data_IF_222569028675
#
_entry.id   IF_222569028675
#
_cell.length_a   1.000
_cell.length_b   1.000
_cell.length_c   1.000
_cell.angle_alpha   90.00
_cell.angle_beta   90.00
_cell.angle_gamma   90.00
#
_symmetry.space_group_name_H-M   'P 1'
#
loop_
_entity.id
_entity.type
_entity.pdbx_description
1 polymer ?
#
# COMPACT_ATOMS: atom_id res chain seq x y z
N UNK A 1 -11.95 14.02 -0.02
CA UNK A 1 -10.21 13.45 0.45
C UNK A 1 -10.29 12.05 0.14
N UNK A 2 -10.24 11.57 -1.18
CA UNK A 2 -10.40 10.07 -1.04
C UNK A 2 -8.88 9.83 -0.96
N UNK A 3 -9.00 8.39 0.10
CA UNK A 3 -8.37 7.91 0.84
C UNK A 3 -8.02 6.38 -0.30
N UNK A 4 -7.04 5.97 -1.11
CA UNK A 4 -6.84 5.13 -1.79
C UNK A 4 -6.66 3.84 -0.33
N UNK A 5 -8.03 2.66 -0.39
CA UNK A 5 -7.99 1.62 0.37
C UNK A 5 -7.02 0.72 -0.48
N UNK A 6 -6.06 -0.11 0.19
CA UNK A 6 -5.57 -1.14 -0.64
C UNK A 6 -5.98 -2.52 0.11
N UNK A 7 -6.26 -4.09 -0.26
CA UNK A 7 -5.66 -5.53 0.39
C UNK A 7 -4.43 -5.65 0.35
N UNK A 8 -4.37 -6.19 1.84
CA UNK A 8 -2.72 -6.78 2.40
C UNK A 8 -3.61 -8.44 3.23
N UNK A 9 -2.62 -8.75 3.20
CA UNK A 9 -2.58 -10.47 3.78
C UNK A 9 -1.70 -10.42 4.59
N UNK A 10 -2.47 -11.09 5.97
CA UNK A 10 -1.45 -11.44 7.38
C UNK A 10 -1.14 -12.44 6.84
N UNK A 11 0.31 -12.47 6.79
CA UNK A 11 1.16 -14.30 6.26
C UNK A 11 0.77 -14.91 7.73
N UNK A 12 0.79 -14.60 8.79
CA UNK A 12 0.28 -15.49 10.49
C UNK A 12 -0.49 -16.24 9.83
N UNK A 13 -1.88 -15.30 10.10
CA UNK A 13 -3.34 -15.76 9.60
C UNK A 13 -3.99 -16.11 8.30
N UNK A 14 -3.33 -15.84 7.32
CA UNK A 14 -3.86 -15.92 6.27
C UNK A 14 -4.69 -14.45 5.86
N UNK A 15 -4.93 -13.92 6.45
CA UNK A 15 -6.18 -12.72 6.96
C UNK A 15 -6.10 -11.90 5.64
N UNK A 16 -7.08 -11.59 5.04
CA UNK A 16 -7.03 -10.48 4.11
C UNK A 16 -7.87 -9.39 5.03
N UNK A 17 -7.16 -7.92 5.03
CA UNK A 17 -7.68 -6.66 5.44
C UNK A 17 -7.54 -5.71 4.44
N UNK A 18 -8.03 -4.36 4.46
CA UNK A 18 -7.68 -3.33 4.31
C UNK A 18 -6.89 -2.23 4.40
N UNK A 19 -6.73 -1.66 4.22
CA UNK A 19 -5.89 -0.43 4.78
C UNK A 19 -5.48 0.92 3.65
N UNK A 20 -5.73 1.69 4.87
CA UNK A 20 -5.69 3.02 4.12
C UNK A 20 -4.13 3.62 3.66
N UNK A 21 -3.85 4.27 2.22
CA UNK A 21 -2.57 4.51 1.45
C UNK A 21 -2.82 5.65 2.03
N UNK A 22 -1.79 6.12 2.85
CA UNK A 22 -0.70 7.33 3.10
C UNK A 22 0.41 7.60 1.71
N UNK A 23 1.12 6.72 1.70
CA UNK A 23 1.76 7.14 0.28
C UNK A 23 2.29 6.08 -0.23
N UNK A 24 2.51 6.39 -1.92
CA UNK A 24 2.15 5.13 -2.60
C UNK A 24 3.57 5.16 -3.78
N UNK A 25 4.54 4.97 -3.29
CA UNK A 25 5.91 4.79 -4.38
C UNK A 25 6.72 3.37 -4.44
N UNK A 26 7.31 3.20 -5.89
CA UNK A 26 7.70 1.86 -6.23
C UNK A 26 9.02 1.43 -5.08
N UNK A 27 9.35 1.81 -4.46
CA UNK A 27 10.56 1.80 -3.75
C UNK A 27 9.75 1.53 -2.61
N UNK A 28 8.55 2.15 -1.69
CA UNK A 28 8.24 2.30 -0.31
C UNK A 28 6.68 2.33 -0.74
N UNK A 29 5.50 2.01 0.32
CA UNK A 29 4.50 2.14 0.33
C UNK A 29 4.16 2.58 1.87
N UNK A 30 3.27 3.88 2.26
CA UNK A 30 2.96 3.57 3.49
C UNK A 30 1.71 3.40 3.75
N UNK A 31 1.37 2.43 4.43
CA UNK A 31 -0.25 2.51 4.93
C UNK A 31 -0.59 2.91 6.35
N UNK A 32 -1.91 3.07 6.41
CA UNK A 32 -2.50 3.21 7.86
C UNK A 32 -3.40 1.65 7.90
N UNK A 33 -3.08 1.48 9.43
CA UNK A 33 -3.97 0.08 9.91
C UNK A 33 -5.12 1.01 11.08
N UNK A 34 -6.24 0.92 11.00
CA UNK A 34 -7.47 1.13 11.92
C UNK A 34 -7.98 2.57 11.25
N UNK A 35 -8.54 2.54 12.19
CA UNK A 35 -9.50 4.05 12.09
C UNK A 35 -9.54 4.92 13.41
N UNK A 36 -8.92 6.38 12.98
CA UNK A 36 -9.62 6.96 14.41
C UNK A 36 -8.10 7.21 15.18
N UNK A 37 -7.82 7.44 16.19
CA UNK A 37 -6.64 7.48 17.07
C UNK A 37 -5.79 6.40 17.63
N UNK A 38 -6.53 5.11 17.56
CA UNK A 38 -5.51 3.83 17.39
C UNK A 38 -4.64 3.32 15.72
N UNK A 39 -4.95 4.23 14.94
CA UNK A 39 -4.08 4.50 13.50
C UNK A 39 -2.86 3.89 14.11
N UNK A 40 -2.01 3.22 13.14
CA UNK A 40 -0.39 2.32 13.31
C UNK A 40 -0.49 2.56 11.82
N UNK A 41 0.88 3.35 11.46
CA UNK A 41 1.64 3.43 10.39
C UNK A 41 2.77 2.60 10.21
N UNK A 42 2.70 1.87 9.07
CA UNK A 42 3.62 0.86 8.79
C UNK A 42 3.69 1.34 7.14
N UNK A 43 4.93 0.71 6.91
CA UNK A 43 6.20 0.81 5.58
C UNK A 43 5.99 -0.78 4.85
N UNK A 44 5.69 -0.56 3.77
CA UNK A 44 5.44 -1.95 3.08
C UNK A 44 7.27 -1.51 2.11
N UNK A 45 8.23 -2.47 1.99
CA UNK A 45 8.94 -2.60 1.32
C UNK A 45 8.88 -3.62 0.04
N UNK A 46 9.44 -3.23 -1.01
CA UNK A 46 9.63 -4.41 -1.96
C UNK A 46 10.06 -5.40 -1.79
N UNK A 47 9.52 -6.73 -2.00
CA UNK A 47 10.49 -7.44 -1.72
C UNK A 47 11.14 -8.09 -2.81
N UNK A 48 12.31 -8.70 -2.48
CA UNK A 48 13.37 -9.04 -3.10
C UNK A 48 13.88 -9.58 -4.46
N UNK A 49 12.02 -10.39 -4.90
CA UNK A 49 11.75 -10.77 -5.88
C UNK A 49 11.19 -9.78 -7.13
N UNK A 50 10.43 -8.32 -6.15
CA UNK A 50 9.69 -7.40 -6.93
C UNK A 50 8.31 -7.40 -7.42
N UNK A 51 7.75 -8.74 -6.52
CA UNK A 51 6.19 -9.01 -7.17
C UNK A 51 5.50 -8.61 -5.82
N UNK A 52 5.79 -9.05 -4.86
CA UNK A 52 4.75 -8.08 -3.63
C UNK A 52 6.04 -6.78 -2.78
N UNK A 53 5.23 -6.44 -1.64
CA UNK A 53 5.82 -5.13 -0.84
C UNK A 53 4.92 -6.01 0.69
N UNK A 54 6.19 -6.15 1.49
CA UNK A 54 6.13 -6.80 2.83
C UNK A 54 6.37 -5.83 3.60
N UNK A 55 5.88 -5.65 5.05
CA UNK A 55 6.27 -4.99 6.38
C UNK A 55 5.56 -5.51 7.16
N UNK A 56 6.06 -5.13 8.81
CA UNK A 56 5.27 -5.74 9.62
C UNK A 56 4.82 -4.68 10.66
N UNK A 57 3.87 -4.97 11.17
CA UNK A 57 2.56 -4.62 11.74
C UNK A 57 2.82 -5.27 12.86
N UNK A 58 2.58 -4.47 14.68
CA UNK A 58 2.11 -5.15 15.47
C UNK A 58 3.08 -6.60 16.35
N UNK A 59 3.99 -6.52 15.63
CA UNK A 59 4.71 -7.62 14.65
C UNK A 59 4.37 -9.11 14.23
N UNK A 60 3.25 -8.43 13.72
CA UNK A 60 3.11 -9.77 12.34
C UNK A 60 3.19 -8.96 11.16
N UNK A 61 3.60 -9.93 10.28
CA UNK A 61 3.69 -9.51 8.81
C UNK A 61 2.66 -9.57 7.35
N UNK A 62 2.86 -8.20 7.09
CA UNK A 62 1.53 -7.86 5.84
C UNK A 62 2.21 -7.93 4.81
N UNK A 63 1.57 -8.68 3.88
CA UNK A 63 1.92 -8.58 2.25
C UNK A 63 0.84 -7.99 1.33
N UNK A 64 0.98 -6.94 0.64
CA UNK A 64 0.60 -6.27 -0.37
C UNK A 64 0.91 -7.25 -1.66
N UNK A 65 0.11 -7.72 -2.42
CA UNK A 65 0.47 -9.05 -3.25
C UNK A 65 0.51 -8.13 -4.63
N UNK A 66 1.17 -6.95 -4.99
CA UNK A 66 1.09 -6.67 -6.16
C UNK A 66 3.12 -5.87 -6.62
N UNK A 67 3.37 -6.52 -7.92
CA UNK A 67 4.53 -6.48 -8.35
C UNK A 67 5.05 -4.94 -8.61
N UNK A 68 5.89 -4.42 -8.48
CA UNK A 68 6.95 -3.42 -8.64
C UNK A 68 5.91 -2.79 -9.77
N UNK A 69 6.16 -3.47 -10.82
CA UNK A 69 5.36 -2.52 -12.17
C UNK A 69 4.06 -2.04 -12.00
N UNK A 70 3.32 -3.16 -11.28
CA UNK A 70 2.00 -2.71 -11.76
C UNK A 70 1.60 -0.91 -10.41
N UNK A 71 2.64 -1.34 -9.60
CA UNK A 71 2.78 -0.05 -8.59
C UNK A 71 2.91 0.88 -9.93
N UNK A 72 4.10 1.15 -10.67
CA UNK A 72 4.23 2.04 -11.64
C UNK A 72 3.48 2.25 -12.49
N UNK A 73 2.75 1.20 -12.91
CA UNK A 73 1.70 1.45 -13.73
C UNK A 73 0.48 2.24 -13.06
N UNK A 74 -0.05 2.36 -12.21
CA UNK A 74 -0.90 2.73 -11.44
C UNK A 74 -0.56 3.89 -10.86
N UNK A 75 0.71 4.58 -10.39
CA UNK A 75 0.74 5.82 -10.69
C UNK A 75 1.66 6.42 -11.84
N UNK A 76 1.23 6.24 -12.70
CA UNK A 76 1.92 6.44 -14.20
C UNK A 76 0.09 6.93 -14.56
N UNK A 77 -1.03 6.05 -14.37
CA UNK A 77 -2.41 6.25 -14.93
C UNK A 77 -2.78 7.20 -13.73
N UNK A 78 -2.71 7.48 -12.28
CA UNK A 78 -3.09 8.41 -11.22
C UNK A 78 -2.17 9.29 -11.82
N UNK A 79 -1.35 9.91 -11.66
CA UNK A 79 -0.46 11.27 -12.60
C UNK A 79 -1.18 11.66 -13.94
N UNK A 80 -1.51 10.36 -14.50
CA UNK A 80 -2.20 11.16 -15.97
C UNK A 80 -3.78 11.86 -15.74
N UNK A 81 -4.36 11.23 -14.90
CA UNK A 81 -5.63 11.60 -14.38
C UNK A 81 -5.49 12.85 -13.95
N UNK A 82 -4.28 13.13 -12.55
CA UNK A 82 -4.83 14.57 -12.17
C UNK A 82 -3.67 15.48 -13.23
N UNK A 83 -3.44 15.16 -14.08
CA UNK A 83 -2.82 16.51 -14.98
C UNK A 83 -3.96 16.76 -15.50
N UNK A 84 -4.91 16.21 -15.72
CA UNK A 84 -6.51 16.87 -16.92
C UNK A 84 -7.10 17.36 -15.85
N UNK A 85 -7.00 17.71 -14.14
CA UNK A 85 -8.14 18.28 -13.47
C UNK A 85 -7.41 19.58 -12.74
N UNK A 86 -6.43 20.10 -13.54
CA UNK A 86 -6.00 21.59 -13.17
C UNK A 86 -6.25 22.78 -14.48
N UNK A 87 -7.31 22.89 -14.49
CA UNK A 87 -7.78 24.46 -14.59
C UNK A 87 -8.93 24.97 -13.97
#
# INVERSE_FOLDING_TARGET
>A
MSTAKIKVRVTESDQIMSVEVIEKRPERIKVLLGEGDHSVRCELLPTPNGRAYAGTVMGREIVYERSRQEVQDDLAKFAATFRQHGR
#
